data_IF_323118080546
#
_entry.id   IF_323118080546
#
_cell.length_a   1.000
_cell.length_b   1.000
_cell.length_c   1.000
_cell.angle_alpha   90.00
_cell.angle_beta   90.00
_cell.angle_gamma   90.00
#
_symmetry.space_group_name_H-M   'P 1'
#
loop_
_entity.id
_entity.type
_entity.pdbx_description
1 polymer ?
#
# COMPACT_ATOMS: atom_id res chain seq x y z
N UNK A 1 10.09 -7.58 -10.53
CA UNK A 1 8.91 -7.38 -10.64
C UNK A 1 8.76 -8.73 -11.67
N UNK A 2 9.01 -9.07 -12.64
CA UNK A 2 8.88 -10.29 -13.64
C UNK A 2 8.71 -11.53 -12.97
N UNK A 3 9.34 -11.84 -11.57
CA UNK A 3 9.08 -12.86 -10.97
C UNK A 3 7.41 -12.85 -10.37
N UNK A 4 6.91 -11.82 -9.86
CA UNK A 4 5.73 -11.49 -9.44
C UNK A 4 4.84 -10.82 -9.98
N UNK A 5 5.08 -10.51 -11.26
CA UNK A 5 3.69 -9.70 -12.24
C UNK A 5 3.24 -11.17 -12.92
N UNK A 6 1.61 -11.36 -12.57
CA UNK A 6 0.91 -12.58 -13.49
C UNK A 6 0.24 -11.62 -14.37
N UNK A 7 0.26 -10.76 -14.80
CA UNK A 7 -0.65 -9.19 -15.39
C UNK A 7 -2.13 -8.70 -14.90
N UNK A 8 -1.94 -8.80 -13.47
CA UNK A 8 -3.12 -8.20 -13.07
C UNK A 8 -2.13 -6.74 -12.41
N UNK A 9 -1.14 -6.05 -12.76
CA UNK A 9 -0.17 -5.06 -11.98
C UNK A 9 0.50 -5.93 -10.78
N UNK A 10 1.70 -4.85 -10.78
CA UNK A 10 2.56 -4.42 -9.59
C UNK A 10 2.28 -3.78 -8.32
N UNK A 11 1.99 -4.40 -6.69
CA UNK A 11 2.29 -2.73 -6.41
C UNK A 11 3.75 -3.04 -5.34
N UNK A 12 4.28 -2.22 -5.63
CA UNK A 12 5.57 -1.72 -4.74
C UNK A 12 5.27 -1.27 -3.19
N UNK A 13 5.88 -2.00 -2.48
CA UNK A 13 5.52 -1.12 -1.04
C UNK A 13 7.06 -0.76 -0.37
N UNK A 14 6.80 0.31 0.44
CA UNK A 14 7.87 0.82 0.82
C UNK A 14 7.90 1.87 2.00
N UNK A 15 9.01 1.54 2.95
CA UNK A 15 9.06 2.02 4.20
C UNK A 15 8.25 3.40 4.67
N UNK A 16 9.45 3.99 3.68
CA UNK A 16 8.93 5.79 3.95
C UNK A 16 9.00 6.36 2.06
N UNK A 17 8.26 7.75 1.73
CA UNK A 17 8.71 8.24 1.00
C UNK A 17 9.68 9.30 0.50
N UNK A 18 10.67 9.12 -0.60
CA UNK A 18 11.43 9.73 -1.03
C UNK A 18 12.76 10.05 -0.41
N UNK A 19 13.07 8.09 0.15
CA UNK A 19 14.58 7.56 0.68
C UNK A 19 14.92 6.69 -0.91
N UNK A 20 15.84 6.55 -1.14
CA UNK A 20 16.80 6.01 -1.96
C UNK A 20 16.18 4.65 -2.18
N UNK A 21 15.62 3.93 -1.57
CA UNK A 21 14.41 2.74 -2.27
C UNK A 21 13.47 3.46 -2.73
N UNK A 22 12.93 4.35 -1.96
CA UNK A 22 11.18 4.71 -2.85
C UNK A 22 11.58 5.91 -3.86
N UNK A 23 12.42 6.28 -4.32
CA UNK A 23 12.85 6.72 -5.61
C UNK A 23 13.20 6.09 -6.74
N UNK A 24 13.87 5.04 -6.26
CA UNK A 24 14.01 3.65 -7.37
C UNK A 24 12.42 3.08 -7.34
N UNK A 25 11.91 2.77 -6.50
CA UNK A 25 10.44 2.05 -6.73
C UNK A 25 9.57 3.16 -8.02
N UNK A 26 9.33 4.44 -7.89
CA UNK A 26 8.53 5.62 -8.30
C UNK A 26 9.36 5.65 -9.52
N UNK A 27 10.55 5.25 -10.03
CA UNK A 27 11.36 5.52 -11.18
C UNK A 27 10.84 4.42 -12.13
N UNK A 28 10.25 3.64 -11.33
CA UNK A 28 9.38 2.20 -12.05
C UNK A 28 8.10 2.48 -12.15
N UNK A 29 7.49 3.35 -12.21
CA UNK A 29 5.96 3.76 -12.32
C UNK A 29 5.92 4.30 -13.79
N UNK A 30 7.21 4.59 -14.30
CA UNK A 30 7.05 4.34 -16.22
C UNK A 30 6.12 3.30 -16.67
N UNK A 31 6.65 1.91 -16.42
CA UNK A 31 5.93 1.09 -16.55
C UNK A 31 4.16 1.26 -15.94
N UNK A 32 3.23 0.63 -16.83
CA UNK A 32 2.04 -0.09 -17.12
C UNK A 32 2.04 -0.85 -16.15
N UNK A 33 0.63 -0.04 -15.41
CA UNK A 33 0.18 -1.38 -14.11
C UNK A 33 0.77 -1.81 -12.79
N UNK A 34 1.93 -0.61 -13.16
CA UNK A 34 3.01 -0.41 -11.71
C UNK A 34 2.21 0.42 -10.80
N UNK A 35 1.87 0.26 -9.47
CA UNK A 35 1.46 0.58 -8.28
C UNK A 35 2.76 1.25 -7.20
N UNK A 36 3.11 2.05 -6.65
CA UNK A 36 4.34 2.31 -5.62
C UNK A 36 3.43 2.80 -4.10
N UNK A 37 3.19 2.09 -3.14
CA UNK A 37 2.70 2.32 -1.83
C UNK A 37 3.87 2.68 -0.75
N UNK A 38 3.94 4.33 -0.50
CA UNK A 38 5.04 4.24 0.55
C UNK A 38 4.53 4.61 1.88
N UNK A 39 5.21 4.59 3.23
CA UNK A 39 4.48 4.33 4.01
C UNK A 39 3.86 3.32 4.55
N UNK A 40 4.42 1.82 4.41
CA UNK A 40 3.63 0.80 4.91
C UNK A 40 3.76 1.02 6.21
N UNK A 41 2.05 0.32 6.59
CA UNK A 41 2.21 0.05 7.76
C UNK A 41 1.19 -2.13 7.95
N UNK A 42 1.31 -2.46 8.95
CA UNK A 42 0.75 -3.97 9.64
C UNK A 42 -0.60 -3.99 8.90
N UNK A 43 -1.68 -2.89 9.40
CA UNK A 43 -2.91 -2.74 8.33
C UNK A 43 -3.16 -2.71 7.28
N UNK A 44 -2.25 -1.97 6.57
CA UNK A 44 -2.15 -1.77 5.16
C UNK A 44 -1.73 -3.52 4.37
N UNK A 45 -1.13 -3.95 5.28
CA UNK A 45 -0.44 -5.68 4.75
C UNK A 45 -1.48 -6.47 4.75
N UNK A 46 -2.63 -6.43 5.97
CA UNK A 46 -3.30 -7.76 6.25
C UNK A 46 -4.42 -7.45 5.57
N UNK A 47 -4.89 -5.64 4.64
CA UNK A 47 -5.86 -5.56 3.87
C UNK A 47 -5.37 -5.56 2.54
N UNK A 48 -4.18 -5.73 1.62
CA UNK A 48 -3.66 -5.94 0.86
C UNK A 48 -4.06 -7.54 0.73
N UNK A 49 -3.28 -8.41 1.61
CA UNK A 49 -3.40 -10.15 1.87
C UNK A 49 -4.86 -10.25 1.70
N UNK A 50 -5.75 -9.73 2.13
CA UNK A 50 -7.04 -9.81 2.15
C UNK A 50 -8.15 -9.61 0.70
N UNK A 51 -7.31 -8.53 0.00
CA UNK A 51 -7.99 -8.21 -1.23
C UNK A 51 -7.68 -8.11 -2.55
N UNK A 52 -6.51 -8.62 -2.38
CA UNK A 52 -5.47 -8.41 -3.48
C UNK A 52 -5.92 -9.54 -4.95
N UNK A 53 -6.89 -10.63 -4.81
CA UNK A 53 -7.54 -12.06 -5.48
C UNK A 53 -8.86 -11.45 -6.08
N UNK A 54 -9.69 -10.65 -5.12
CA UNK A 54 -10.82 -9.55 -5.36
C UNK A 54 -10.73 -8.53 -5.82
N UNK A 55 -9.94 -7.74 -6.62
CA UNK A 55 -10.10 -6.63 -6.47
C UNK A 55 -8.91 -6.16 -7.78
N UNK A 56 -9.33 -4.99 -8.55
CA UNK A 56 -8.08 -4.38 -9.55
C UNK A 56 -6.66 -3.73 -8.51
N UNK A 57 -5.82 -3.55 -9.06
CA UNK A 57 -4.52 -3.13 -8.74
C UNK A 57 -4.67 -1.42 -7.89
N UNK A 58 -5.77 -0.53 -8.63
CA UNK A 58 -5.62 0.78 -8.29
C UNK A 58 -6.93 0.16 -6.79
N UNK A 59 -7.95 -0.38 -6.76
CA UNK A 59 -8.59 -0.54 -5.85
C UNK A 59 -8.34 -1.12 -4.49
N UNK A 60 -7.39 -2.09 -4.76
CA UNK A 60 -6.71 -2.88 -3.92
C UNK A 60 -5.84 -1.87 -3.23
N UNK A 61 -5.02 -0.52 -4.08
CA UNK A 61 -4.37 -0.13 -3.03
C UNK A 61 -5.02 1.22 -2.11
N UNK A 62 -6.04 1.41 -3.05
CA UNK A 62 -6.82 2.55 -1.94
C UNK A 62 -7.39 2.00 -1.02
N UNK A 63 -8.29 0.83 -0.75
CA UNK A 63 -8.56 0.28 0.47
C UNK A 63 -7.35 -0.25 1.43
N UNK A 64 -6.64 -0.18 0.71
CA UNK A 64 -4.76 -0.45 2.11
C UNK A 64 -4.63 0.65 2.38
N UNK A 65 -4.76 1.75 1.37
CA UNK A 65 -4.20 3.39 1.79
C UNK A 65 -5.55 3.59 2.91
N UNK A 66 -6.51 3.24 3.14
CA UNK A 66 -7.61 3.76 3.63
C UNK A 66 -7.26 3.02 5.22
N UNK A 67 -7.51 1.84 5.27
CA UNK A 67 -7.05 0.84 6.23
C UNK A 67 -5.86 1.34 7.13
N UNK A 68 -4.70 1.48 6.47
CA UNK A 68 -3.21 2.14 7.07
C UNK A 68 -3.49 3.85 7.69
N UNK A 69 -4.72 4.14 6.99
CA UNK A 69 -4.87 5.73 7.99
C UNK A 69 -6.02 5.32 8.89
N UNK A 70 -7.14 4.91 9.05
CA UNK A 70 -7.77 4.10 9.79
C UNK A 70 -7.53 3.51 11.40
N UNK A 71 -6.42 2.95 10.79
CA UNK A 71 -5.69 2.17 11.91
C UNK A 71 -4.62 3.42 12.94
N UNK A 72 -4.28 4.81 12.02
CA UNK A 72 -3.36 5.54 12.78
C UNK A 72 -4.39 5.94 14.04
N UNK A 73 -4.54 5.60 15.08
CA UNK A 73 -5.09 6.20 16.14
C UNK A 73 -4.35 6.32 17.62
N UNK A 74 -4.56 7.61 18.26
CA UNK A 74 -4.51 7.76 19.67
C UNK A 74 -4.68 6.79 20.15
N UNK A 75 -4.85 5.85 21.28
CA UNK A 75 -5.46 4.77 21.75
C UNK A 75 -6.46 6.03 22.86
N UNK A 76 -5.39 6.58 23.87
CA UNK A 76 -6.38 7.75 24.63
C UNK A 76 -7.18 8.78 24.14
N UNK A 77 -7.25 8.70 22.91
CA UNK A 77 -8.81 9.74 22.03
C UNK A 77 -9.96 8.49 21.93
N UNK A 78 -9.60 7.24 21.77
CA UNK A 78 -10.78 6.90 21.01
C UNK A 78 -11.17 5.79 22.91
N UNK A 79 -10.53 5.77 23.64
CA UNK A 79 -10.82 5.30 24.91
C UNK A 79 -11.27 6.31 25.90
N UNK A 80 -11.11 7.13 25.60
CA UNK A 80 -11.49 8.67 26.14
C UNK A 80 -12.92 8.79 25.77
N UNK A 81 -14.16 8.23 24.89
CA UNK A 81 -14.87 8.59 24.52
C UNK A 81 -15.48 9.93 24.00
N UNK A 82 -15.03 10.81 23.43
CA UNK A 82 -15.15 12.27 22.27
C UNK A 82 -14.56 11.50 20.90
#
# INVERSE_FOLDING_TARGET
MNRVDTGDGVAILTDMFGGTPSNLAISCMSRPKVEVLAGINLPMLVKLAKVREERSLPDAIAMAQEAGRKYVTIASRVLAGK
#
